data_IF_471734322032
#
_entry.id   IF_471734322032
#
_cell.length_a   1.000
_cell.length_b   1.000
_cell.length_c   1.000
_cell.angle_alpha   90.00
_cell.angle_beta   90.00
_cell.angle_gamma   90.00
#
_symmetry.space_group_name_H-M   'P 1'
#
loop_
_entity.id
_entity.type
_entity.pdbx_description
1 polymer ?
#
# COMPACT_ATOMS: atom_id res chain seq x y z
N UNK A 1 28.42 3.89 36.20
CA UNK A 1 28.18 3.40 34.99
C UNK A 1 26.34 3.84 34.93
N UNK A 2 25.71 4.72 34.07
CA UNK A 2 24.24 4.92 34.05
C UNK A 2 23.83 3.15 33.63
N UNK A 3 22.50 2.94 34.31
CA UNK A 3 21.71 1.81 34.05
C UNK A 3 20.74 2.03 33.01
N UNK A 4 21.27 1.92 31.48
CA UNK A 4 20.23 1.25 30.73
C UNK A 4 19.17 0.53 31.03
N UNK A 5 17.65 0.79 30.77
CA UNK A 5 16.58 0.03 31.00
C UNK A 5 16.44 0.09 29.43
N UNK A 6 16.52 -1.35 29.09
CA UNK A 6 15.61 -1.72 27.23
C UNK A 6 14.58 -1.36 27.14
N UNK A 7 13.89 -1.00 26.00
CA UNK A 7 12.51 -0.22 26.04
C UNK A 7 11.81 -1.63 26.31
N UNK A 8 10.51 -1.07 26.65
CA UNK A 8 9.33 -2.41 26.65
C UNK A 8 8.78 -2.87 25.57
N UNK A 9 8.15 -4.16 25.47
CA UNK A 9 7.41 -4.20 24.19
C UNK A 9 6.58 -3.05 23.68
N UNK A 10 6.54 -2.97 22.98
CA UNK A 10 5.49 -2.25 22.19
C UNK A 10 3.39 -2.64 22.38
N UNK A 11 3.10 -1.68 22.78
CA UNK A 11 1.69 -1.83 23.13
C UNK A 11 0.87 -1.56 21.96
N UNK A 12 0.01 -2.07 21.40
CA UNK A 12 -1.08 -2.06 20.39
C UNK A 12 -2.31 -1.29 21.41
N UNK A 13 -2.66 0.24 21.20
CA UNK A 13 -3.32 0.80 21.91
C UNK A 13 -5.13 0.81 21.38
N UNK A 14 -5.29 0.56 20.30
CA UNK A 14 -6.15 0.63 19.51
C UNK A 14 -5.71 -0.22 17.93
N UNK A 15 -6.83 -0.47 17.14
CA UNK A 15 -6.96 -1.50 16.08
C UNK A 15 -7.86 -1.23 15.20
N UNK A 16 -8.66 -0.77 13.77
CA UNK A 16 -9.56 -0.64 13.12
C UNK A 16 -9.46 -0.76 11.86
N UNK A 17 -9.91 -2.02 11.76
CA UNK A 17 -9.48 -2.46 10.28
C UNK A 17 -8.17 -2.43 9.74
N UNK A 18 -7.71 -1.41 8.96
CA UNK A 18 -6.67 -1.55 8.33
C UNK A 18 -5.35 -0.06 9.30
N UNK A 19 -6.02 0.27 10.22
CA UNK A 19 -5.26 1.04 11.03
C UNK A 19 -4.74 0.39 12.31
N UNK A 20 -3.74 1.12 12.95
CA UNK A 20 -3.56 0.55 14.37
C UNK A 20 -2.35 1.85 14.76
N UNK A 21 -2.90 1.66 16.04
CA UNK A 21 -2.00 2.67 17.08
C UNK A 21 -0.98 2.17 18.13
N UNK A 22 0.13 2.10 17.73
CA UNK A 22 1.49 1.58 18.58
C UNK A 22 2.09 2.69 19.54
N UNK A 23 1.91 2.06 21.23
CA UNK A 23 2.82 3.10 21.79
C UNK A 23 3.97 2.17 22.61
N UNK A 24 4.84 3.10 22.06
CA UNK A 24 6.49 2.26 22.66
C UNK A 24 7.01 3.34 23.98
N UNK A 25 7.01 2.75 25.20
CA UNK A 25 7.32 3.92 26.34
C UNK A 25 9.08 3.21 26.78
N UNK A 26 8.88 3.73 27.61
CA UNK A 26 10.59 3.25 28.52
C UNK A 26 11.65 4.01 27.37
N UNK A 27 11.70 4.63 27.13
CA UNK A 27 13.16 5.47 25.89
C UNK A 27 13.66 6.28 26.83
N UNK A 28 15.01 6.42 26.44
CA UNK A 28 15.79 6.97 26.53
C UNK A 28 15.91 8.46 26.29
N UNK A 29 15.79 9.36 26.86
CA UNK A 29 16.11 10.90 26.73
C UNK A 29 16.35 11.28 25.54
N UNK A 30 15.48 11.36 24.11
CA UNK A 30 16.29 11.41 22.52
C UNK A 30 16.11 10.73 21.89
N UNK A 31 15.75 9.60 22.46
CA UNK A 31 15.40 8.32 21.46
C UNK A 31 14.41 8.21 20.49
N UNK A 32 13.46 8.96 21.39
CA UNK A 32 12.05 8.68 20.66
C UNK A 32 11.97 8.94 18.95
N UNK A 33 12.44 9.89 18.87
CA UNK A 33 12.55 11.38 17.83
C UNK A 33 13.60 10.29 16.71
N UNK A 34 14.44 9.65 17.53
CA UNK A 34 15.76 8.52 16.40
C UNK A 34 14.96 7.53 16.21
N UNK A 35 14.34 6.54 16.79
CA UNK A 35 13.36 5.47 16.94
C UNK A 35 12.42 5.74 15.85
N UNK A 36 11.90 6.85 15.87
CA UNK A 36 10.11 7.11 15.38
C UNK A 36 10.50 7.84 13.99
N UNK A 37 11.82 8.43 14.07
CA UNK A 37 11.96 8.43 12.28
C UNK A 37 12.43 7.55 11.52
N UNK A 38 13.54 6.53 12.00
CA UNK A 38 13.90 4.92 11.81
C UNK A 38 12.63 4.36 11.23
N UNK A 39 11.37 3.97 12.04
CA UNK A 39 10.62 3.41 11.76
C UNK A 39 9.86 4.21 10.51
N UNK A 40 9.82 5.39 10.56
CA UNK A 40 8.65 6.19 9.59
C UNK A 40 9.24 5.98 8.35
N UNK A 41 11.05 5.65 8.06
CA UNK A 41 11.49 5.45 6.62
C UNK A 41 11.37 4.27 6.10
N UNK A 42 11.21 3.14 7.17
CA UNK A 42 11.16 1.43 6.98
C UNK A 42 9.97 1.72 6.63
N UNK A 43 9.13 1.86 7.58
CA UNK A 43 7.28 2.24 7.15
C UNK A 43 7.28 2.37 5.61
N UNK A 44 7.60 3.50 5.28
CA UNK A 44 7.02 4.41 3.92
C UNK A 44 8.33 3.76 2.53
N UNK A 45 8.93 2.95 2.88
CA UNK A 45 9.92 3.07 1.91
C UNK A 45 10.48 1.36 1.52
N UNK A 46 10.42 0.77 2.49
CA UNK A 46 10.82 -0.46 2.62
C UNK A 46 9.97 -1.97 3.48
N UNK A 47 8.36 -1.90 3.17
CA UNK A 47 7.83 -2.56 2.86
C UNK A 47 7.37 -3.25 1.44
N UNK A 48 7.28 -4.67 1.68
CA UNK A 48 7.38 -5.78 0.56
C UNK A 48 5.76 -5.35 0.23
N UNK A 49 5.34 -5.38 -1.37
CA UNK A 49 3.75 -5.64 -1.03
C UNK A 49 3.72 -5.66 -2.83
N UNK A 50 2.60 -6.30 -3.08
CA UNK A 50 1.90 -6.08 -4.38
C UNK A 50 1.52 -5.44 -5.12
N UNK A 51 1.74 -4.41 -6.33
CA UNK A 51 0.94 -3.07 -6.92
C UNK A 51 0.75 -3.88 -8.74
N UNK A 52 -0.52 -3.41 -9.20
CA UNK A 52 0.17 -3.03 -10.86
C UNK A 52 0.98 -2.00 -11.37
N UNK A 53 2.20 -3.00 -11.89
CA UNK A 53 2.90 -2.55 -12.35
C UNK A 53 3.03 -2.41 -14.20
N UNK A 54 2.08 -2.98 -14.65
CA UNK A 54 1.61 -2.53 -16.24
C UNK A 54 0.44 -3.01 -16.55
N UNK A 55 -0.47 -2.55 -17.54
CA UNK A 55 -1.47 -2.40 -17.81
C UNK A 55 -1.79 -2.70 -19.25
N UNK A 56 -2.21 -3.70 -20.01
CA UNK A 56 -2.46 -3.59 -21.53
C UNK A 56 -4.10 -3.83 -21.75
N UNK A 57 -4.97 -3.10 -22.20
CA UNK A 57 -6.23 -2.66 -22.67
C UNK A 57 -6.37 -2.87 -23.82
N UNK A 58 -7.21 -3.48 -24.03
CA UNK A 58 -8.17 -3.96 -25.88
C UNK A 58 -8.50 -3.14 -26.83
N UNK A 59 -7.98 -2.09 -27.99
CA UNK A 59 -7.97 -1.06 -28.79
C UNK A 59 -8.32 0.43 -27.69
N UNK A 60 -7.03 0.14 -27.07
CA UNK A 60 -6.78 1.48 -26.46
C UNK A 60 -4.91 1.49 -27.12
N UNK A 61 -4.50 2.87 -27.55
CA UNK A 61 -3.38 2.55 -28.14
C UNK A 61 -2.63 3.76 -27.03
N UNK A 62 -3.39 4.85 -25.80
CA UNK A 62 -2.29 5.86 -25.43
C UNK A 62 -3.42 5.54 -24.27
N UNK A 63 -3.06 6.52 -23.17
CA UNK A 63 -3.66 6.61 -21.81
C UNK A 63 -4.72 7.63 -21.36
N UNK A 64 -4.33 8.85 -22.83
CA UNK A 64 -4.83 10.12 -23.17
C UNK A 64 -6.36 9.24 -23.83
N UNK A 65 -6.83 8.33 -24.09
CA UNK A 65 -8.08 7.87 -25.08
C UNK A 65 -9.11 7.88 -24.23
N UNK A 66 -10.11 7.24 -24.41
CA UNK A 66 -11.58 6.94 -24.18
C UNK A 66 -11.93 5.40 -24.57
N UNK A 67 -12.43 4.53 -23.35
CA UNK A 67 -13.14 3.34 -24.18
C UNK A 67 -14.56 3.21 -24.65
N UNK A 68 -15.03 3.27 -25.99
CA UNK A 68 -16.54 3.26 -26.09
C UNK A 68 -17.54 2.04 -25.09
N UNK A 69 -18.45 2.73 -24.57
CA UNK A 69 -19.49 2.29 -23.45
C UNK A 69 -18.27 2.22 -22.00
N UNK A 70 -17.66 2.56 -21.87
CA UNK A 70 -17.35 3.05 -20.25
C UNK A 70 -17.08 4.28 -20.05
N UNK A 71 -17.46 4.55 -18.88
CA UNK A 71 -18.25 5.75 -18.34
C UNK A 71 -16.70 6.47 -18.01
N UNK A 72 -15.85 6.00 -17.60
CA UNK A 72 -14.30 6.44 -17.07
C UNK A 72 -13.15 6.25 -18.69
N UNK A 73 -12.62 7.48 -18.39
CA UNK A 73 -11.74 8.09 -19.06
C UNK A 73 -10.46 6.58 -19.11
N UNK A 74 -9.78 5.89 -19.06
CA UNK A 74 -8.26 5.14 -19.70
C UNK A 74 -7.34 6.08 -18.19
N UNK A 75 -7.18 7.13 -18.08
CA UNK A 75 -6.83 7.88 -16.88
C UNK A 75 -7.29 7.43 -15.81
N UNK A 76 -8.62 7.93 -15.49
CA UNK A 76 -9.30 7.78 -14.40
C UNK A 76 -9.46 5.91 -14.00
N UNK A 77 -9.70 5.26 -14.87
CA UNK A 77 -9.52 3.87 -14.96
C UNK A 77 -7.99 3.53 -14.42
N UNK A 78 -6.97 4.13 -14.76
CA UNK A 78 -5.52 3.67 -14.46
C UNK A 78 -5.41 4.40 -12.77
N UNK A 79 -6.15 5.24 -12.51
CA UNK A 79 -5.91 5.91 -11.27
C UNK A 79 -6.34 5.08 -10.09
N UNK A 80 -7.91 4.83 -10.70
CA UNK A 80 -8.62 3.42 -9.94
C UNK A 80 -7.57 1.98 -9.60
N UNK A 81 -6.90 1.62 -10.84
CA UNK A 81 -6.49 0.16 -10.66
C UNK A 81 -5.31 1.02 -9.31
N UNK A 82 -4.59 1.72 -9.54
CA UNK A 82 -3.95 2.05 -8.27
C UNK A 82 -4.10 1.74 -7.51
N UNK A 83 -5.43 2.02 -6.65
CA UNK A 83 -5.87 1.83 -5.70
C UNK A 83 -6.38 0.44 -4.97
N UNK A 84 -5.98 -0.58 -6.53
CA UNK A 84 -6.28 -1.93 -5.81
C UNK A 84 -5.77 -2.72 -5.17
N UNK A 85 -6.15 -3.58 -3.75
CA UNK A 85 -5.57 -3.96 -2.98
C UNK A 85 -4.96 -5.76 -3.94
N UNK A 86 -3.90 -5.99 -3.84
CA UNK A 86 -3.18 -7.30 -4.25
C UNK A 86 -3.03 -7.97 -2.78
N UNK A 87 -2.96 -9.14 -3.08
CA UNK A 87 -2.57 -10.07 -1.54
C UNK A 87 -1.92 -11.30 -2.57
N UNK A 88 -0.24 -11.17 -2.94
CA UNK A 88 0.34 -12.14 -4.20
C UNK A 88 0.80 -13.49 -2.96
N UNK A 89 0.51 -14.42 -3.51
CA UNK A 89 1.31 -15.61 -2.69
C UNK A 89 2.19 -16.54 -3.34
N UNK A 90 2.61 -15.75 -4.70
CA UNK A 90 3.64 -16.49 -5.61
C UNK A 90 4.87 -15.23 -5.12
N UNK A 91 6.36 -15.43 -5.53
CA UNK A 91 7.34 -14.83 -5.49
C UNK A 91 7.41 -14.18 -6.91
N UNK A 92 6.83 -14.21 -8.06
CA UNK A 92 6.75 -13.83 -9.27
C UNK A 92 5.90 -13.13 -9.57
N UNK A 93 6.30 -12.11 -10.89
CA UNK A 93 4.89 -11.77 -11.77
C UNK A 93 4.15 -12.22 -11.84
N UNK A 94 2.97 -12.17 -11.40
CA UNK A 94 1.46 -12.39 -11.93
C UNK A 94 1.03 -11.80 -13.18
N UNK A 95 0.27 -12.29 -13.72
CA UNK A 95 -0.43 -11.44 -15.18
C UNK A 95 -1.57 -12.16 -14.82
N UNK A 96 -2.95 -11.01 -15.00
CA UNK A 96 -4.52 -10.72 -14.62
C UNK A 96 -4.72 -10.93 -15.72
N UNK A 97 -6.19 -11.53 -16.07
CA UNK A 97 -6.90 -11.06 -17.31
C UNK A 97 -8.53 -10.92 -17.10
N UNK A 98 -9.23 -9.87 -17.06
CA UNK A 98 -10.23 -9.17 -16.43
C UNK A 98 -11.32 -9.26 -18.11
N UNK A 99 -12.58 -9.99 -18.26
CA UNK A 99 -13.34 -9.92 -18.92
C UNK A 99 -14.35 -9.42 -18.31
N UNK A 100 -15.47 -8.55 -18.89
CA UNK A 100 -16.33 -8.43 -18.63
C UNK A 100 -17.51 -7.41 -19.91
N UNK A 101 -18.39 -7.67 -19.78
CA UNK A 101 -19.59 -7.69 -21.02
C UNK A 101 -20.73 -7.31 -20.10
N UNK A 102 -21.71 -6.26 -21.13
CA UNK A 102 -22.94 -6.04 -20.60
C UNK A 102 -22.96 -4.80 -19.53
N UNK A 103 -23.95 -4.08 -19.46
CA UNK A 103 -24.03 -3.15 -18.86
C UNK A 103 -24.19 -3.86 -17.09
N UNK A 104 -23.75 -3.06 -16.38
CA UNK A 104 -23.54 -3.44 -14.82
C UNK A 104 -24.23 -1.99 -14.05
N UNK A 105 -24.86 -2.04 -13.17
CA UNK A 105 -25.77 -0.55 -12.79
C UNK A 105 -24.82 -1.04 -11.12
#
# INVERSE_FOLDING_TARGET
MQKFSLPQQPKVVNRDGNLAIIEIDSLYPGYGTTLGNAIRRVLLSSIPGAAITSVKITGVDHEFSTIPNVMEDVIHLLLNLKQVRFKVYAEENIVIKLSVKGEKK
#
